data_IF_249839288325
#
_entry.id   IF_249839288325
#
_cell.length_a   1.000
_cell.length_b   1.000
_cell.length_c   1.000
_cell.angle_alpha   90.00
_cell.angle_beta   90.00
_cell.angle_gamma   90.00
#
_symmetry.space_group_name_H-M   'P 1'
#
loop_
_entity.id
_entity.type
_entity.pdbx_description
1 polymer ?
#
# COMPACT_ATOMS: atom_id res chain seq x y z
N UNK A 1 -2.67 -3.54 38.14
CA UNK A 1 -3.67 -3.46 38.55
C UNK A 1 -3.47 -2.26 39.57
N UNK A 2 -4.15 -1.45 39.08
CA UNK A 2 -4.08 -0.13 39.66
C UNK A 2 -5.03 0.69 39.76
N UNK A 3 -5.56 0.57 40.72
CA UNK A 3 -6.73 1.15 41.99
C UNK A 3 -6.57 2.92 41.89
N UNK A 4 -7.56 3.36 41.60
CA UNK A 4 -8.00 4.85 41.49
C UNK A 4 -9.20 5.03 42.95
N UNK A 5 -8.94 5.24 43.69
CA UNK A 5 -9.96 5.62 44.81
C UNK A 5 -9.84 7.21 44.67
N UNK A 6 -11.38 7.08 44.86
CA UNK A 6 -12.03 9.08 44.89
C UNK A 6 -12.37 8.60 46.06
N UNK A 7 -11.84 10.67 46.82
CA UNK A 7 -12.01 10.36 47.80
C UNK A 7 -13.38 12.13 47.69
N UNK A 8 -14.30 11.84 48.31
CA UNK A 8 -15.46 12.84 48.41
C UNK A 8 -15.11 12.82 49.63
N UNK A 9 -14.72 14.58 50.00
CA UNK A 9 -14.87 15.35 50.78
C UNK A 9 -16.51 16.38 51.49
N UNK A 10 -17.25 15.72 52.07
CA UNK A 10 -18.25 15.70 52.97
C UNK A 10 -17.49 17.27 53.62
N UNK A 11 -18.03 18.40 53.80
CA UNK A 11 -18.35 19.49 54.65
C UNK A 11 -19.68 19.89 55.19
N UNK A 12 -19.81 19.38 55.86
CA UNK A 12 -20.56 19.87 57.12
C UNK A 12 -20.40 21.40 58.08
N UNK A 13 -21.51 22.25 57.33
CA UNK A 13 -21.32 23.22 58.03
C UNK A 13 -22.86 23.72 58.87
N UNK A 14 -22.80 23.68 60.70
CA UNK A 14 -24.06 23.28 60.98
C UNK A 14 -24.51 24.85 61.37
N UNK A 15 -25.42 25.16 61.78
CA UNK A 15 -26.92 26.01 62.00
C UNK A 15 -25.92 27.44 62.89
N UNK A 16 -26.80 28.48 62.57
CA UNK A 16 -26.84 29.10 63.97
C UNK A 16 -28.43 29.87 63.57
N UNK A 17 -28.79 30.02 64.86
CA UNK A 17 -30.48 29.71 64.65
C UNK A 17 -30.84 31.45 65.12
N UNK A 18 -31.52 32.61 64.29
CA UNK A 18 -32.02 33.71 64.80
C UNK A 18 -33.10 34.10 64.12
N UNK A 19 -34.08 34.04 65.20
CA UNK A 19 -35.77 33.97 65.02
C UNK A 19 -36.06 35.85 64.81
N UNK A 20 -36.78 36.28 63.81
CA UNK A 20 -38.00 36.81 64.04
C UNK A 20 -38.99 36.84 62.77
N UNK A 21 -40.16 37.04 63.45
CA UNK A 21 -41.29 37.22 62.53
C UNK A 21 -41.40 38.59 61.87
N UNK A 22 -42.09 38.64 60.44
CA UNK A 22 -42.77 39.69 59.84
C UNK A 22 -43.59 39.17 58.36
N UNK A 23 -44.66 39.00 58.53
CA UNK A 23 -45.65 38.61 57.26
C UNK A 23 -45.35 39.94 56.39
N UNK A 24 -45.25 39.13 55.25
CA UNK A 24 -46.04 40.23 53.55
C UNK A 24 -46.40 38.80 52.77
N UNK A 25 -47.06 39.10 52.40
CA UNK A 25 -48.20 38.91 50.96
C UNK A 25 -47.16 37.79 49.17
N UNK A 26 -47.37 37.24 48.97
CA UNK A 26 -46.76 36.50 47.80
C UNK A 26 -47.44 37.32 46.78
N UNK A 27 -46.30 38.11 46.18
CA UNK A 27 -46.14 38.56 44.35
C UNK A 27 -46.56 37.46 43.51
N UNK A 28 -47.58 36.79 43.64
CA UNK A 28 -47.73 35.39 42.03
C UNK A 28 -47.55 36.12 40.64
N UNK A 29 -46.28 36.56 40.44
CA UNK A 29 -45.57 37.19 39.16
C UNK A 29 -44.24 36.54 38.47
N UNK A 30 -43.75 35.52 39.65
CA UNK A 30 -42.26 35.21 39.60
C UNK A 30 -42.13 33.63 39.02
N UNK A 31 -43.39 33.05 38.71
CA UNK A 31 -43.45 31.47 39.32
C UNK A 31 -43.75 30.86 37.34
N UNK A 32 -44.02 31.89 36.45
CA UNK A 32 -44.45 31.55 35.55
C UNK A 32 -43.19 32.15 34.17
N UNK A 33 -42.26 32.63 34.77
CA UNK A 33 -40.76 32.96 33.59
C UNK A 33 -40.03 32.29 34.09
N UNK A 34 -39.81 31.04 35.16
CA UNK A 34 -38.73 29.73 35.29
C UNK A 34 -39.35 28.94 34.40
N UNK A 35 -40.81 28.51 34.43
CA UNK A 35 -41.35 27.31 33.47
C UNK A 35 -40.87 27.94 32.07
N UNK A 36 -41.15 28.56 31.63
CA UNK A 36 -41.54 29.17 30.30
C UNK A 36 -39.90 28.93 30.09
N UNK A 37 -38.87 29.50 30.25
CA UNK A 37 -37.62 29.71 30.14
C UNK A 37 -36.93 28.25 30.07
N UNK A 38 -37.49 27.33 31.19
CA UNK A 38 -36.96 25.69 30.64
C UNK A 38 -37.61 25.00 29.61
N UNK A 39 -38.50 25.09 29.33
CA UNK A 39 -39.28 24.60 27.85
C UNK A 39 -38.57 24.74 26.60
N UNK A 40 -38.00 26.63 26.58
CA UNK A 40 -37.70 27.11 25.17
C UNK A 40 -36.14 26.48 25.40
N UNK A 41 -35.40 26.23 26.67
CA UNK A 41 -34.12 25.83 26.30
C UNK A 41 -34.62 24.02 26.37
N UNK A 42 -35.17 23.32 26.27
CA UNK A 42 -35.21 21.98 26.31
C UNK A 42 -35.75 22.10 24.19
N UNK A 43 -36.51 23.01 23.71
CA UNK A 43 -36.64 22.85 22.80
C UNK A 43 -35.41 23.05 21.86
N UNK A 44 -34.80 24.27 22.48
CA UNK A 44 -33.27 24.50 21.79
C UNK A 44 -32.16 23.52 21.51
N UNK A 45 -32.17 22.73 22.77
CA UNK A 45 -31.51 21.52 22.54
C UNK A 45 -31.97 20.06 22.23
N UNK A 46 -33.02 20.02 22.04
CA UNK A 46 -33.81 19.11 20.77
C UNK A 46 -33.54 19.63 19.75
N UNK A 47 -34.03 20.88 19.06
CA UNK A 47 -33.44 20.97 17.90
C UNK A 47 -31.49 20.83 17.22
N UNK A 48 -30.90 20.94 18.14
CA UNK A 48 -29.39 21.50 17.86
C UNK A 48 -29.22 19.67 17.97
N UNK A 49 -29.61 18.65 18.61
CA UNK A 49 -29.65 17.49 18.72
C UNK A 49 -30.07 16.89 17.04
N UNK A 50 -31.19 17.38 16.96
CA UNK A 50 -31.95 17.06 15.27
C UNK A 50 -30.74 17.46 14.34
N UNK A 51 -30.05 18.50 14.27
CA UNK A 51 -29.46 18.93 13.33
C UNK A 51 -28.07 18.64 13.61
N UNK A 52 -27.16 17.93 14.91
CA UNK A 52 -25.96 17.26 14.59
C UNK A 52 -25.91 15.60 14.39
N UNK A 53 -27.03 15.09 14.85
CA UNK A 53 -27.22 13.24 14.38
C UNK A 53 -27.16 13.18 12.98
N UNK A 54 -27.85 13.94 12.04
CA UNK A 54 -27.80 13.89 10.87
C UNK A 54 -26.33 14.40 9.97
N UNK A 55 -25.67 15.45 10.73
CA UNK A 55 -24.17 15.85 10.18
C UNK A 55 -23.32 14.78 10.44
N UNK A 56 -23.44 14.31 11.86
CA UNK A 56 -22.57 12.85 12.42
C UNK A 56 -22.53 11.82 11.01
N UNK A 57 -23.83 11.56 10.93
CA UNK A 57 -23.96 10.40 10.18
C UNK A 57 -23.69 10.63 9.43
N UNK A 58 -23.79 12.01 7.98
CA UNK A 58 -23.68 12.03 6.38
C UNK A 58 -22.05 12.21 7.16
N UNK A 59 -21.09 13.07 7.89
CA UNK A 59 -19.50 12.83 8.19
C UNK A 59 -19.32 12.00 8.29
N UNK A 60 -19.93 10.74 9.10
CA UNK A 60 -19.19 9.38 9.42
C UNK A 60 -19.38 8.24 8.05
N UNK A 61 -19.99 8.70 6.86
CA UNK A 61 -20.58 7.87 6.07
C UNK A 61 -19.15 8.38 5.52
N UNK A 62 -19.35 9.81 4.92
CA UNK A 62 -18.45 10.79 4.05
C UNK A 62 -16.77 9.99 4.51
N UNK A 63 -16.71 10.19 6.27
CA UNK A 63 -15.48 9.73 6.54
C UNK A 63 -14.84 8.05 6.18
N UNK A 64 -16.25 7.22 6.41
CA UNK A 64 -16.20 6.00 6.03
C UNK A 64 -15.36 6.10 5.09
N UNK A 65 -16.15 5.84 4.01
CA UNK A 65 -16.03 6.19 2.05
C UNK A 65 -14.87 6.23 1.67
N UNK A 66 -14.16 7.70 2.52
CA UNK A 66 -12.51 8.30 2.29
C UNK A 66 -11.66 7.27 2.75
N UNK A 67 -11.78 6.24 3.98
CA UNK A 67 -10.89 6.16 4.87
C UNK A 67 -11.37 4.21 4.04
N UNK A 68 -12.16 4.09 3.74
CA UNK A 68 -12.90 2.35 3.46
C UNK A 68 -12.12 2.44 1.76
N UNK A 69 -12.43 3.55 0.92
CA UNK A 69 -11.49 3.76 -0.39
C UNK A 69 -10.12 3.94 -0.09
N UNK A 70 -9.55 2.99 0.47
CA UNK A 70 -7.97 3.43 0.73
C UNK A 70 -7.41 2.13 0.91
N UNK A 71 -8.55 1.09 0.93
CA UNK A 71 -7.77 -0.55 1.04
C UNK A 71 -7.24 -0.98 -0.01
N UNK A 72 -5.74 -0.19 -0.63
CA UNK A 72 -4.93 -0.62 -1.71
C UNK A 72 -5.55 -2.35 -1.27
N UNK A 73 -5.72 -2.83 -2.35
CA UNK A 73 -5.89 -4.74 -2.84
C UNK A 73 -4.28 -4.89 -2.65
N UNK A 74 -3.94 -6.09 -1.85
CA UNK A 74 -3.00 -6.56 -1.73
C UNK A 74 -3.15 -8.32 -1.50
N UNK A 75 -2.58 -8.39 -3.10
CA UNK A 75 -2.28 -10.05 -3.50
C UNK A 75 -1.42 -10.93 -3.16
N UNK A 76 -1.61 -12.03 -2.59
CA UNK A 76 -0.27 -12.45 -2.39
C UNK A 76 -0.27 -14.20 -3.59
N UNK A 77 0.54 -14.08 -4.26
CA UNK A 77 1.03 -14.97 -5.77
C UNK A 77 2.31 -15.78 -4.90
N UNK A 78 2.21 -16.95 -5.37
CA UNK A 78 2.71 -17.92 -4.82
C UNK A 78 2.79 -18.59 -6.49
N UNK A 79 3.88 -19.10 -7.14
CA UNK A 79 4.10 -19.49 -8.61
C UNK A 79 4.74 -20.37 -8.98
N UNK A 80 5.11 -21.85 -9.31
CA UNK A 80 5.56 -22.74 -9.56
C UNK A 80 6.20 -22.16 -11.34
N UNK A 81 7.28 -22.30 -11.60
CA UNK A 81 8.00 -22.42 -13.15
C UNK A 81 9.04 -23.95 -13.13
N UNK A 82 8.94 -23.89 -14.26
CA UNK A 82 10.20 -24.76 -14.38
C UNK A 82 10.97 -23.87 -15.13
N UNK A 83 12.58 -24.27 -15.19
CA UNK A 83 13.67 -23.37 -15.52
C UNK A 83 13.81 -24.69 -16.83
N UNK A 84 13.13 -24.49 -17.91
CA UNK A 84 14.39 -25.04 -19.06
C UNK A 84 15.19 -24.51 -19.17
N UNK A 85 16.42 -24.84 -19.21
CA UNK A 85 17.35 -24.33 -19.93
C UNK A 85 17.76 -26.44 -20.28
N UNK A 86 17.87 -26.36 -21.81
CA UNK A 86 18.06 -27.18 -23.07
C UNK A 86 17.01 -28.46 -22.77
N UNK A 87 16.75 -28.45 -24.30
CA UNK A 87 16.05 -29.44 -24.75
C UNK A 87 17.75 -30.65 -25.06
N UNK A 88 17.57 -31.33 -24.53
CA UNK A 88 18.50 -32.37 -24.02
C UNK A 88 17.58 -33.35 -25.20
N UNK A 89 17.43 -34.02 -26.59
CA UNK A 89 16.77 -34.83 -27.02
C UNK A 89 17.40 -36.08 -26.80
N UNK A 90 16.69 -37.36 -26.50
CA UNK A 90 16.62 -38.98 -25.61
C UNK A 90 17.80 -38.60 -24.31
N UNK A 91 16.81 -38.42 -23.38
CA UNK A 91 16.43 -39.28 -22.25
C UNK A 91 15.32 -39.08 -21.10
N UNK A 92 15.27 -40.16 -20.78
CA UNK A 92 13.79 -40.91 -20.39
C UNK A 92 13.76 -39.51 -19.00
N UNK A 93 11.90 -38.89 -19.15
CA UNK A 93 11.26 -38.00 -18.22
C UNK A 93 12.33 -37.93 -16.55
N UNK A 94 12.93 -36.84 -16.60
CA UNK A 94 13.84 -36.22 -15.87
C UNK A 94 12.83 -34.93 -15.48
N UNK A 95 12.24 -35.00 -14.70
CA UNK A 95 10.78 -33.52 -14.34
C UNK A 95 11.97 -32.40 -13.66
N UNK A 96 11.74 -32.10 -14.18
CA UNK A 96 13.08 -30.37 -13.73
C UNK A 96 12.90 -30.11 -12.36
N UNK A 97 13.35 -29.63 -11.30
CA UNK A 97 12.76 -29.38 -10.15
C UNK A 97 11.72 -27.83 -10.32
N UNK A 98 10.57 -28.01 -9.95
CA UNK A 98 9.93 -27.09 -10.32
C UNK A 98 10.70 -25.63 -9.04
N UNK A 99 10.68 -24.51 -9.68
CA UNK A 99 11.12 -23.59 -8.67
C UNK A 99 9.89 -22.86 -8.07
N UNK A 100 9.72 -22.13 -7.06
CA UNK A 100 8.35 -21.30 -6.03
C UNK A 100 9.13 -20.09 -6.32
N UNK A 101 7.99 -18.86 -6.84
CA UNK A 101 8.34 -17.63 -6.63
C UNK A 101 7.51 -17.22 -5.53
N UNK A 102 7.41 -16.78 -4.88
CA UNK A 102 6.28 -16.49 -3.67
C UNK A 102 6.37 -13.99 -3.68
N UNK A 103 5.42 -14.10 -3.73
CA UNK A 103 5.70 -12.49 -4.14
C UNK A 103 3.74 -11.64 -3.39
N UNK A 104 4.43 -10.31 -3.53
CA UNK A 104 3.42 -9.81 -2.93
C UNK A 104 2.77 -8.35 -3.69
N UNK A 105 1.69 -8.58 -4.15
CA UNK A 105 1.44 -6.97 -5.64
C UNK A 105 0.53 -6.75 -4.62
N UNK A 106 0.47 -5.07 -4.68
CA UNK A 106 -0.27 -4.23 -4.45
C UNK A 106 -0.42 -2.90 -5.69
N UNK A 107 -2.24 -3.24 -5.49
CA UNK A 107 -2.01 -2.19 -6.90
C UNK A 107 -3.04 -0.86 -6.46
N UNK A 108 -2.29 -0.07 -6.84
CA UNK A 108 -2.65 1.57 -6.99
C UNK A 108 -3.38 1.93 -7.56
N UNK A 109 -4.70 1.30 -7.91
CA UNK A 109 -5.38 1.54 -9.00
C UNK A 109 -6.00 2.93 -9.69
N UNK A 110 -5.91 3.62 -8.91
CA UNK A 110 -6.44 5.57 -8.80
C UNK A 110 -4.85 6.13 -9.45
N UNK A 111 -3.75 5.65 -8.76
CA UNK A 111 -2.60 6.21 -8.94
C UNK A 111 -1.90 5.73 -10.20
N UNK A 112 -2.24 4.97 -10.85
CA UNK A 112 -1.86 3.86 -12.14
C UNK A 112 -0.46 3.51 -11.70
N UNK A 113 -0.27 2.95 -10.26
CA UNK A 113 1.28 2.20 -9.60
C UNK A 113 0.98 0.69 -9.09
N UNK A 114 1.62 0.17 -9.31
CA UNK A 114 1.76 -1.38 -9.00
C UNK A 114 3.39 -1.56 -8.29
N UNK A 115 3.12 -2.10 -7.25
CA UNK A 115 4.14 -2.12 -6.23
C UNK A 115 4.37 -3.84 -6.29
N UNK A 116 5.40 -4.48 -6.13
CA UNK A 116 5.76 -5.89 -6.43
C UNK A 116 6.80 -6.08 -5.18
N UNK A 117 6.63 -6.93 -4.35
CA UNK A 117 7.86 -7.21 -3.05
C UNK A 117 8.10 -8.61 -3.30
N UNK A 118 9.25 -9.20 -3.82
CA UNK A 118 10.13 -10.08 -3.64
C UNK A 118 10.32 -10.12 -2.71
N UNK A 119 10.06 -11.17 -1.63
CA UNK A 119 11.04 -11.45 -0.52
C UNK A 119 12.31 -12.48 -0.98
N UNK A 120 13.26 -12.86 0.15
CA UNK A 120 14.41 -13.54 -0.53
C UNK A 120 13.88 -14.73 -0.78
N UNK A 121 13.87 -15.51 -1.84
CA UNK A 121 13.85 -16.68 -1.79
C UNK A 121 14.56 -17.56 -1.81
N UNK A 122 14.04 -18.99 -1.15
CA UNK A 122 14.72 -20.11 -0.42
C UNK A 122 15.22 -20.88 -1.54
N UNK A 123 17.09 -20.99 -1.61
CA UNK A 123 17.71 -21.73 -2.51
C UNK A 123 17.43 -21.45 -3.93
N UNK A 124 17.16 -20.30 -3.95
CA UNK A 124 17.30 -19.28 -5.50
C UNK A 124 18.85 -18.28 -5.47
N UNK A 125 19.26 -18.66 -6.72
CA UNK A 125 20.17 -17.74 -7.18
C UNK A 125 19.76 -16.17 -7.77
N UNK A 126 18.76 -15.92 -7.17
CA UNK A 126 18.01 -14.53 -7.27
C UNK A 126 17.94 -13.68 -6.40
N UNK A 127 18.19 -12.39 -6.49
CA UNK A 127 18.33 -11.58 -5.33
C UNK A 127 16.45 -10.93 -4.96
N UNK A 128 16.46 -10.64 -3.68
CA UNK A 128 14.94 -9.83 -2.96
C UNK A 128 15.47 -9.03 -3.54
N UNK A 129 14.03 -8.36 -3.98
CA UNK A 129 13.66 -6.62 -4.67
C UNK A 129 12.19 -6.24 -3.95
N UNK A 130 12.15 -4.84 -4.04
CA UNK A 130 10.91 -4.20 -3.90
C UNK A 130 10.84 -3.71 -5.63
N UNK A 131 9.53 -3.69 -6.10
CA UNK A 131 9.41 -3.41 -7.55
C UNK A 131 8.59 -2.27 -7.94
N UNK A 132 8.57 -1.10 -8.66
CA UNK A 132 7.45 -0.31 -8.82
C UNK A 132 7.23 -0.03 -10.66
N UNK A 133 6.14 0.08 -10.58
CA UNK A 133 5.71 -0.02 -12.26
C UNK A 133 4.82 1.23 -12.23
N UNK A 134 5.11 2.63 -12.84
CA UNK A 134 4.48 3.62 -13.41
C UNK A 134 3.93 3.96 -14.60
N UNK A 135 3.01 4.04 -14.45
CA UNK A 135 1.79 3.63 -15.54
C UNK A 135 2.01 4.98 -16.15
N UNK A 136 1.48 6.14 -15.49
CA UNK A 136 1.70 7.77 -15.64
C UNK A 136 3.13 8.37 -16.02
N UNK A 137 3.87 7.71 -15.57
CA UNK A 137 5.62 8.45 -15.68
C UNK A 137 6.00 7.56 -17.06
N UNK A 138 5.13 6.12 -16.95
CA UNK A 138 5.97 4.99 -17.81
C UNK A 138 7.29 4.77 -17.06
N UNK A 139 7.42 4.44 -15.86
CA UNK A 139 8.72 4.18 -15.30
C UNK A 139 8.78 2.66 -14.48
N UNK A 140 9.77 2.28 -14.33
CA UNK A 140 9.93 1.05 -13.59
C UNK A 140 11.20 1.52 -12.76
N UNK A 141 10.91 0.80 -11.46
CA UNK A 141 11.93 1.19 -10.68
C UNK A 141 12.47 -0.53 -10.07
N UNK A 142 13.36 -0.84 -10.03
CA UNK A 142 13.73 -1.89 -9.49
C UNK A 142 14.77 -1.54 -8.12
N UNK A 143 14.45 -1.74 -6.54
CA UNK A 143 15.14 -1.71 -5.60
C UNK A 143 15.69 -2.99 -5.13
N UNK A 144 16.70 -3.35 -5.72
CA UNK A 144 17.89 -4.58 -5.05
C UNK A 144 17.94 -4.43 -3.39
N UNK A 145 17.45 -5.50 -2.98
CA UNK A 145 17.58 -5.19 -1.74
C UNK A 145 18.52 -5.75 -0.91
N UNK A 146 19.53 -6.62 -1.44
CA UNK A 146 20.74 -7.51 -1.47
C UNK A 146 22.20 -6.28 -1.83
N UNK A 147 21.97 -5.25 -2.54
CA UNK A 147 23.11 -4.14 -2.83
C UNK A 147 22.54 -3.20 -2.42
N UNK A 148 21.41 -2.75 -1.91
CA UNK A 148 20.70 -1.82 -1.48
C UNK A 148 20.67 -0.58 -2.47
N UNK A 149 20.78 -0.75 -4.14
CA UNK A 149 20.90 0.31 -5.18
C UNK A 149 19.07 0.06 -5.46
N UNK A 150 19.04 1.00 -6.26
CA UNK A 150 17.79 1.42 -7.27
C UNK A 150 17.61 1.77 -8.49
N UNK A 151 17.12 0.98 -9.24
CA UNK A 151 17.54 0.91 -10.73
C UNK A 151 16.72 1.29 -11.60
N UNK A 152 16.56 2.35 -12.47
CA UNK A 152 15.43 2.61 -13.15
C UNK A 152 15.66 2.33 -14.19
N UNK A 153 14.47 2.16 -15.47
CA UNK A 153 14.03 1.96 -16.65
C UNK A 153 12.65 2.69 -16.96
N UNK A 154 12.45 2.51 -18.33
CA UNK A 154 11.23 3.05 -19.23
C UNK A 154 10.64 1.50 -18.76
N UNK A 155 9.21 1.48 -18.47
CA UNK A 155 8.12 0.73 -18.22
C UNK A 155 7.63 0.08 -19.84
N UNK A 156 7.80 -1.20 -19.88
CA UNK A 156 7.34 -2.04 -20.87
C UNK A 156 6.33 -2.42 -20.83
N UNK A 157 5.07 -1.65 -21.45
CA UNK A 157 4.04 -2.61 -21.83
C UNK A 157 3.27 -3.20 -22.26
N UNK A 158 4.20 -3.89 -23.37
CA UNK A 158 3.95 -4.94 -23.84
C UNK A 158 4.53 -6.64 -22.95
N UNK A 159 5.65 -6.24 -21.62
CA UNK A 159 5.11 -7.15 -21.11
C UNK A 159 4.85 -6.80 -19.31
N UNK A 160 4.65 -5.65 -18.83
CA UNK A 160 3.71 -5.44 -17.66
C UNK A 160 2.39 -4.97 -18.20
N UNK A 161 1.24 -5.68 -17.63
CA UNK A 161 0.16 -5.03 -17.65
C UNK A 161 -0.48 -4.17 -16.81
N UNK A 162 -1.51 -3.15 -17.25
CA UNK A 162 -1.57 -2.18 -16.53
C UNK A 162 -2.54 -2.30 -15.16
N UNK A 163 -2.39 -1.80 -14.55
CA UNK A 163 -3.87 -2.42 -13.21
C UNK A 163 -4.74 -2.60 -13.00
N UNK A 164 -5.69 -2.58 -13.97
CA UNK A 164 -6.66 -2.92 -13.93
C UNK A 164 -6.73 -4.34 -14.44
N UNK A 165 -6.18 -4.47 -15.69
CA UNK A 165 -6.02 -5.84 -16.15
C UNK A 165 -5.40 -6.66 -15.60
N UNK A 166 -4.20 -6.51 -14.60
CA UNK A 166 -4.03 -7.13 -13.63
C UNK A 166 -4.65 -7.54 -12.81
N UNK A 167 -5.59 -6.79 -12.34
CA UNK A 167 -6.19 -7.32 -11.12
C UNK A 167 -7.56 -8.01 -11.72
N UNK A 168 -7.96 -7.96 -13.01
CA UNK A 168 -8.62 -8.89 -13.59
C UNK A 168 -7.98 -10.05 -13.46
N UNK A 169 -6.84 -10.21 -13.76
CA UNK A 169 -6.03 -11.87 -13.88
C UNK A 169 -5.55 -12.38 -12.69
N UNK A 170 -5.70 -11.72 -11.56
CA UNK A 170 -5.56 -11.99 -10.34
C UNK A 170 -6.42 -12.73 -10.14
N UNK A 171 -8.03 -12.17 -10.19
CA UNK A 171 -9.22 -12.55 -9.82
C UNK A 171 -9.00 -13.65 -10.64
N UNK A 172 -9.04 -14.26 -11.78
CA UNK A 172 -8.93 -15.09 -12.58
C UNK A 172 -8.29 -16.20 -12.05
N UNK A 173 -6.85 -16.01 -11.90
CA UNK A 173 -6.17 -16.98 -11.09
C UNK A 173 -6.60 -17.21 -9.92
N UNK A 174 -6.90 -16.48 -8.62
CA UNK A 174 -7.51 -17.08 -7.65
C UNK A 174 -8.83 -17.83 -7.72
N UNK A 175 -9.71 -17.56 -8.59
CA UNK A 175 -10.88 -18.30 -9.26
C UNK A 175 -10.46 -19.59 -9.59
N UNK A 176 -9.13 -20.24 -9.82
CA UNK A 176 -8.79 -21.16 -10.66
C UNK A 176 -9.54 -21.20 -12.38
N UNK A 177 -9.85 -19.94 -12.66
CA UNK A 177 -10.33 -20.00 -14.29
C UNK A 177 -9.37 -19.64 -14.74
N UNK A 178 -7.99 -19.25 -14.46
CA UNK A 178 -6.98 -19.00 -15.30
C UNK A 178 -5.67 -19.71 -14.58
N UNK A 179 -4.94 -20.53 -15.52
CA UNK A 179 -3.57 -20.67 -15.07
C UNK A 179 -2.29 -20.10 -15.83
N UNK A 180 -1.48 -19.75 -15.16
CA UNK A 180 -0.25 -18.87 -15.98
C UNK A 180 0.50 -20.12 -16.24
N UNK A 181 1.21 -19.10 -17.64
CA UNK A 181 2.08 -20.31 -18.22
C UNK A 181 3.25 -20.34 -17.43
N UNK A 182 3.69 -20.93 -16.85
CA UNK A 182 4.97 -21.55 -16.51
C UNK A 182 6.58 -21.48 -16.83
N UNK A 183 6.92 -20.15 -18.15
CA UNK A 183 7.44 -20.38 -18.88
C UNK A 183 8.42 -19.01 -17.86
N UNK A 184 9.83 -19.27 -18.02
CA UNK A 184 10.75 -17.98 -17.69
C UNK A 184 10.99 -17.03 -19.28
N UNK A 185 11.04 -15.51 -18.98
CA UNK A 185 12.12 -14.66 -20.16
C UNK A 185 13.09 -14.22 -19.19
N UNK A 186 13.75 -13.70 -19.99
CA UNK A 186 14.65 -13.26 -19.54
C UNK A 186 15.41 -11.85 -20.62
N UNK A 187 15.21 -10.97 -19.69
CA UNK A 187 15.79 -9.76 -20.49
C UNK A 187 17.28 -9.13 -19.68
N UNK A 188 18.26 -8.58 -20.41
CA UNK A 188 19.19 -8.25 -20.02
C UNK A 188 19.57 -6.76 -19.84
N UNK A 189 19.60 -6.23 -18.59
CA UNK A 189 19.86 -4.90 -18.58
C UNK A 189 21.41 -4.34 -18.29
N UNK A 190 21.72 -3.15 -18.66
CA UNK A 190 23.22 -2.63 -18.03
C UNK A 190 22.58 -1.03 -17.66
N UNK A 191 23.73 -1.60 -16.27
CA UNK A 191 23.86 0.26 -15.84
C UNK A 191 24.56 1.02 -16.57
N UNK A 192 23.89 2.41 -16.40
CA UNK A 192 24.23 3.32 -17.22
C UNK A 192 24.57 4.22 -16.18
N UNK A 193 23.86 5.36 -16.43
CA UNK A 193 24.50 6.86 -15.65
C UNK A 193 23.55 7.20 -14.23
N UNK A 194 23.98 7.49 -12.90
CA UNK A 194 23.20 7.59 -11.84
C UNK A 194 22.35 8.99 -12.11
N UNK A 195 21.29 8.46 -11.44
CA UNK A 195 20.17 9.56 -11.46
C UNK A 195 20.76 10.55 -10.90
N UNK A 196 20.56 12.01 -10.77
CA UNK A 196 21.01 12.92 -10.04
C UNK A 196 19.34 13.50 -9.57
N UNK A 197 18.75 13.84 -10.03
CA UNK A 197 17.24 14.24 -10.23
C UNK A 197 16.49 13.11 -9.49
N UNK A 198 16.13 12.95 -8.46
CA UNK A 198 15.11 11.92 -7.97
C UNK A 198 13.93 12.21 -8.18
N UNK A 199 13.58 13.79 -7.99
CA UNK A 199 12.11 14.55 -8.21
C UNK A 199 11.08 14.69 -9.28
N UNK A 200 12.07 14.13 -10.34
CA UNK A 200 11.29 13.86 -11.70
C UNK A 200 10.53 12.59 -11.84
N UNK A 201 11.16 11.46 -10.92
CA UNK A 201 10.81 10.13 -10.82
C UNK A 201 9.53 9.77 -10.29
N UNK A 202 8.71 11.17 -9.56
CA UNK A 202 7.15 11.22 -9.48
C UNK A 202 7.27 10.18 -7.80
N UNK A 203 6.29 10.52 -6.78
CA UNK A 203 6.16 10.07 -5.60
C UNK A 203 6.46 8.62 -5.14
N UNK A 204 5.97 7.71 -5.96
CA UNK A 204 6.08 6.11 -5.70
C UNK A 204 7.15 5.72 -5.82
N UNK A 205 7.81 6.07 -6.97
CA UNK A 205 9.73 5.65 -7.53
C UNK A 205 10.89 6.54 -6.35
N UNK A 206 10.06 8.03 -6.33
CA UNK A 206 11.29 8.62 -5.29
C UNK A 206 11.39 8.22 -3.88
N UNK A 207 9.85 7.37 -3.24
CA UNK A 207 9.91 6.79 -1.80
C UNK A 207 10.48 5.70 -2.33
N UNK A 208 10.59 4.79 -3.10
CA UNK A 208 11.52 3.99 -3.03
C UNK A 208 12.52 3.45 -2.85
N UNK A 209 13.27 4.95 -3.68
CA UNK A 209 14.69 4.91 -3.94
C UNK A 209 15.24 5.95 -3.41
N UNK A 210 14.70 6.44 -2.34
CA UNK A 210 15.08 7.84 -1.11
C UNK A 210 16.40 7.26 -0.89
N UNK A 211 17.45 7.91 -0.25
CA UNK A 211 18.52 7.42 0.27
C UNK A 211 19.31 6.23 -0.24
N UNK A 212 18.99 5.76 -1.32
CA UNK A 212 19.81 5.16 -1.74
C UNK A 212 20.64 5.18 -3.44
N UNK A 213 21.81 4.63 -3.76
CA UNK A 213 22.52 4.88 -5.07
C UNK A 213 21.43 4.47 -5.89
N UNK A 214 20.58 5.17 -6.88
CA UNK A 214 19.89 4.91 -7.86
C UNK A 214 20.38 5.43 -9.73
N UNK A 215 20.25 4.11 -9.98
CA UNK A 215 20.92 4.50 -11.68
C UNK A 215 20.02 4.19 -12.32
N UNK A 216 20.55 4.74 -14.31
CA UNK A 216 19.75 4.23 -14.99
C UNK A 216 20.17 2.72 -15.94
N UNK A 217 18.52 2.24 -16.42
CA UNK A 217 19.21 0.84 -17.08
C UNK A 217 18.55 0.80 -18.36
N UNK A 218 19.74 0.42 -19.15
CA UNK A 218 18.97 0.12 -20.29
C UNK A 218 19.18 -1.13 -21.20
N UNK A 219 18.91 -1.54 -21.87
CA UNK A 219 18.61 -2.59 -22.35
C UNK A 219 20.01 -2.90 -23.28
N UNK A 220 20.47 -3.93 -23.47
CA UNK A 220 21.93 -4.22 -23.97
C UNK A 220 21.54 -4.83 -25.50
N UNK A 221 20.56 -4.94 -26.19
CA UNK A 221 20.57 -5.02 -27.60
C UNK A 221 20.46 -3.63 -27.81
N UNK A 222 19.62 -2.62 -26.95
CA UNK A 222 19.45 -1.72 -27.70
C UNK A 222 21.10 -0.71 -27.27
N UNK A 223 22.48 -1.17 -27.10
CA UNK A 223 23.38 -0.40 -26.52
C UNK A 223 24.33 -0.62 -27.97
N UNK A 224 24.54 0.13 -28.78
CA UNK A 224 25.56 -0.14 -30.10
C UNK A 224 27.51 -0.22 -29.33
N UNK A 225 27.80 -1.13 -29.37
CA UNK A 225 29.38 -1.08 -29.49
C UNK A 225 29.70 -2.10 -28.34
N UNK A 226 28.82 -2.33 -27.38
CA UNK A 226 28.82 -3.87 -26.42
C UNK A 226 29.31 -5.20 -27.12
N UNK A 227 30.53 -5.40 -26.72
CA UNK A 227 31.33 -6.70 -27.08
C UNK A 227 30.97 -7.59 -26.52
N UNK A 228 30.46 -8.45 -27.64
CA UNK A 228 29.64 -9.73 -26.61
C UNK A 228 30.61 -10.83 -25.48
N UNK A 229 31.48 -10.27 -24.95
CA UNK A 229 32.60 -11.17 -24.49
C UNK A 229 33.08 -10.71 -23.40
N UNK A 230 32.49 -9.34 -22.72
CA UNK A 230 32.66 -9.00 -21.70
C UNK A 230 31.97 -9.87 -20.14
N UNK A 231 33.17 -10.01 -19.26
CA UNK A 231 32.43 -10.93 -18.26
C UNK A 231 31.68 -9.88 -17.40
N UNK A 232 30.46 -9.21 -17.53
CA UNK A 232 29.76 -8.31 -16.49
C UNK A 232 29.39 -9.35 -15.79
N UNK A 233 29.33 -8.57 -14.11
CA UNK A 233 29.05 -8.80 -12.69
C UNK A 233 27.38 -8.86 -13.01
N UNK A 234 26.60 -10.43 -12.97
CA UNK A 234 25.16 -9.50 -13.19
C UNK A 234 24.47 -9.93 -12.41
N UNK A 235 23.49 -9.03 -11.49
CA UNK A 235 22.66 -9.72 -10.50
C UNK A 235 21.55 -10.12 -11.39
N UNK A 236 20.33 -10.73 -10.39
CA UNK A 236 19.28 -11.38 -10.89
C UNK A 236 18.07 -11.08 -10.36
N UNK A 237 17.25 -10.70 -10.83
CA UNK A 237 15.67 -10.00 -9.61
C UNK A 237 14.58 -11.25 -10.41
N UNK A 238 13.98 -12.09 -10.34
CA UNK A 238 12.87 -12.75 -10.83
C UNK A 238 11.27 -12.39 -9.66
N UNK A 239 10.51 -12.32 -10.98
CA UNK A 239 8.83 -11.98 -10.32
C UNK A 239 8.37 -12.57 -11.42
N UNK A 240 6.84 -12.45 -11.03
CA UNK A 240 6.03 -12.86 -12.14
C UNK A 240 5.23 -11.92 -12.65
N UNK A 241 5.10 -11.27 -14.25
CA UNK A 241 4.96 -10.22 -14.90
C UNK A 241 3.90 -11.06 -15.57
N UNK A 242 2.02 -10.58 -15.58
CA UNK A 242 1.50 -10.75 -16.49
C UNK A 242 1.00 -12.41 -16.49
N UNK A 243 2.01 -13.18 -17.75
CA UNK A 243 1.41 -14.35 -17.47
C UNK A 243 2.52 -15.68 -17.20
N UNK A 244 4.04 -15.25 -17.27
CA UNK A 244 5.23 -15.62 -17.31
C UNK A 244 6.26 -15.04 -16.13
N UNK A 245 7.15 -15.72 -15.63
CA UNK A 245 8.04 -15.02 -14.81
C UNK A 245 9.38 -14.55 -15.30
N UNK A 246 9.43 -12.93 -14.63
CA UNK A 246 10.34 -12.12 -16.00
C UNK A 246 11.75 -12.21 -14.59
N UNK A 247 13.25 -12.40 -15.74
CA UNK A 247 14.48 -12.63 -14.83
C UNK A 247 15.05 -11.44 -15.42
N UNK A 248 15.10 -10.31 -14.48
CA UNK A 248 15.71 -9.18 -15.36
C UNK A 248 17.47 -9.53 -14.90
N UNK A 249 18.20 -9.58 -15.69
CA UNK A 249 19.74 -9.87 -15.74
C UNK A 249 20.13 -7.61 -15.55
N UNK A 250 20.74 -7.41 -14.16
CA UNK A 250 21.27 -6.49 -14.11
C UNK A 250 22.91 -6.37 -14.09
N UNK A 251 23.39 -5.70 -14.71
CA UNK A 251 24.70 -6.17 -15.51
C UNK A 251 25.43 -4.29 -15.36
N UNK A 252 26.68 -4.46 -14.07
CA UNK A 252 27.71 -3.43 -13.94
C UNK A 252 28.89 -3.94 -14.50
#
# INVERSE_FOLDING_TARGET
MVKVTFNSALAHKELEKGERDEALIPQEGEVLRVRQRSWAWCWCVFLGLVLLLPGVVVGGIYLYERYSSREDEVYFCGLSYSQENYMVPDSEEYSAPLKRIDERVRILEKQQVELISVPVPEFSDSNAAEIVHDFVLNLTAYLDLSLNKCYITPLNTSVVMPPRDLIDLLINIEAGTYLPQSYMVREQMVVTEKVEDMEQLGYSIYMLCKDKDTYNLQRRDTISGIQKREALNCHKIRHFENKFVLETLICE
#
